data_IF_356503536361
#
_entry.id   IF_356503536361
#
_cell.length_a   1.000
_cell.length_b   1.000
_cell.length_c   1.000
_cell.angle_alpha   90.00
_cell.angle_beta   90.00
_cell.angle_gamma   90.00
#
_symmetry.space_group_name_H-M   'P 1'
#
loop_
_entity.id
_entity.type
_entity.pdbx_description
1 polymer ?
#
# COMPACT_ATOMS: atom_id res chain seq x y z
N UNK A 1 0.43 -15.62 22.92
CA UNK A 1 1.07 -14.29 22.56
C UNK A 1 0.91 -13.66 21.32
N UNK A 2 -0.12 -13.34 20.84
CA UNK A 2 -0.32 -13.05 19.51
C UNK A 2 0.39 -11.51 19.23
N UNK A 3 1.52 -11.79 18.08
CA UNK A 3 2.10 -10.95 17.57
C UNK A 3 0.87 -9.64 16.95
N UNK A 4 0.57 -8.86 17.55
CA UNK A 4 0.54 -7.83 16.71
C UNK A 4 1.26 -7.22 16.03
N UNK A 5 1.38 -8.09 14.87
CA UNK A 5 2.21 -7.58 13.45
C UNK A 5 1.61 -6.39 12.86
N UNK A 6 3.03 -5.45 13.53
CA UNK A 6 3.16 -3.96 13.27
C UNK A 6 2.63 -3.90 12.07
N UNK A 7 1.72 -3.35 11.22
CA UNK A 7 1.16 -2.93 9.92
C UNK A 7 2.05 -1.77 9.04
N UNK A 8 3.48 -1.43 8.75
CA UNK A 8 4.06 -0.53 8.30
C UNK A 8 3.46 -0.24 7.08
N UNK A 9 3.49 1.24 6.79
CA UNK A 9 2.19 1.38 5.24
C UNK A 9 3.93 3.02 4.64
N UNK A 10 3.53 2.39 3.22
CA UNK A 10 4.37 4.03 2.99
C UNK A 10 3.37 4.35 1.46
N UNK A 11 3.38 5.55 1.35
CA UNK A 11 2.60 6.31 1.04
C UNK A 11 3.61 6.88 -0.24
N UNK A 12 3.68 6.45 -1.70
CA UNK A 12 4.55 6.99 -2.98
C UNK A 12 3.84 8.13 -2.96
N UNK A 13 4.71 9.21 -3.56
CA UNK A 13 4.27 10.40 -3.62
C UNK A 13 3.96 10.70 -5.90
N UNK A 14 4.17 9.03 -5.81
CA UNK A 14 4.25 8.53 -7.39
C UNK A 14 2.66 8.51 -7.63
N UNK A 15 2.46 9.28 -8.79
CA UNK A 15 0.41 9.41 -8.89
C UNK A 15 -0.43 9.91 -8.00
N UNK A 16 0.21 10.50 -6.55
CA UNK A 16 -0.45 10.59 -5.34
C UNK A 16 -0.85 12.14 -6.02
N UNK A 17 -2.37 12.10 -6.44
CA UNK A 17 -2.91 13.49 -6.95
C UNK A 17 -3.51 14.13 -5.19
N UNK A 18 -2.38 14.97 -4.79
CA UNK A 18 -2.86 15.16 -4.03
C UNK A 18 -2.68 15.18 -2.52
N UNK A 19 -2.09 16.60 -1.88
CA UNK A 19 -1.60 16.44 -0.23
C UNK A 19 -2.75 16.05 0.14
N UNK A 20 -4.24 16.10 -0.03
CA UNK A 20 -5.18 15.57 0.90
C UNK A 20 -5.55 14.29 0.53
N UNK A 21 -5.53 13.35 -0.27
CA UNK A 21 -5.18 12.26 0.05
C UNK A 21 -4.01 11.44 0.49
N UNK A 22 -2.87 12.12 0.89
CA UNK A 22 -1.92 11.32 1.63
C UNK A 22 -2.63 11.64 3.33
N UNK A 23 -3.11 12.61 3.71
CA UNK A 23 -3.70 12.93 5.51
C UNK A 23 -4.92 12.34 5.40
N UNK A 24 -5.47 12.05 4.14
CA UNK A 24 -6.94 10.52 4.75
C UNK A 24 -6.34 8.99 4.66
N UNK A 25 -4.98 8.96 3.81
CA UNK A 25 -4.63 7.82 3.93
C UNK A 25 -3.47 7.52 5.37
N UNK A 26 -2.96 8.54 6.11
CA UNK A 26 -2.30 8.16 7.11
C UNK A 26 -2.95 8.78 8.20
N UNK A 27 -4.51 9.48 8.10
CA UNK A 27 -5.53 8.70 9.18
C UNK A 27 -6.21 7.33 8.94
N UNK A 28 -6.40 6.80 7.96
CA UNK A 28 -6.95 5.86 8.32
C UNK A 28 -5.95 4.82 8.54
N UNK A 29 -4.93 5.10 8.64
CA UNK A 29 -3.63 3.88 9.13
C UNK A 29 -3.66 4.13 9.92
N UNK A 30 -3.17 5.34 10.78
CA UNK A 30 -3.19 5.52 12.06
C UNK A 30 -4.36 4.83 13.43
N UNK A 31 -5.37 5.23 12.68
CA UNK A 31 -6.87 4.02 12.88
C UNK A 31 -6.88 2.75 13.41
N UNK A 32 -6.31 2.30 12.55
CA UNK A 32 -6.11 0.57 12.53
C UNK A 32 -4.86 0.33 13.21
N UNK A 33 -4.76 1.45 13.93
CA UNK A 33 -2.78 0.84 14.60
C UNK A 33 -2.12 0.89 13.83
N UNK A 34 -1.65 1.17 12.71
CA UNK A 34 -0.28 1.25 11.67
C UNK A 34 0.35 2.78 11.98
N UNK A 35 1.68 2.31 11.27
CA UNK A 35 2.42 3.17 11.07
C UNK A 35 2.85 3.69 9.71
N UNK A 36 3.06 5.34 9.71
CA UNK A 36 3.06 5.75 7.95
C UNK A 36 4.73 5.90 7.59
N UNK A 37 5.44 5.30 7.02
CA UNK A 37 6.73 5.64 6.75
C UNK A 37 6.61 6.96 5.02
N UNK A 38 7.97 7.64 5.21
CA UNK A 38 7.65 8.42 4.32
C UNK A 38 8.74 8.00 3.34
N UNK A 39 9.50 6.86 3.40
CA UNK A 39 10.46 6.11 2.85
C UNK A 39 10.49 4.78 2.71
N UNK A 40 10.91 4.29 1.45
CA UNK A 40 10.88 2.45 1.94
C UNK A 40 11.51 2.03 2.65
N UNK A 41 11.21 0.82 3.23
CA UNK A 41 12.42 0.57 4.43
C UNK A 41 11.45 -1.16 4.36
N UNK A 42 13.04 -1.92 4.62
CA UNK A 42 12.10 -3.63 4.97
C UNK A 42 11.15 -3.68 5.77
N UNK A 43 10.80 -3.17 6.91
CA UNK A 43 9.70 -2.66 7.63
C UNK A 43 8.24 -2.82 7.18
N UNK A 44 8.36 -1.81 5.81
CA UNK A 44 6.95 -1.23 5.33
C UNK A 44 6.34 -3.03 4.34
N UNK A 45 5.18 -3.39 5.06
CA UNK A 45 4.41 -4.49 4.16
C UNK A 45 3.27 -3.77 3.41
N UNK A 46 2.96 -2.50 2.91
CA UNK A 46 1.50 -2.16 2.58
C UNK A 46 1.95 -0.77 1.76
N UNK A 47 2.35 -0.84 0.76
CA UNK A 47 2.05 0.28 -0.13
C UNK A 47 0.98 0.67 -0.57
N UNK A 48 0.39 2.06 -0.77
CA UNK A 48 -1.05 2.26 -1.05
C UNK A 48 -0.68 3.04 -2.21
N UNK A 49 -1.08 2.54 -3.39
CA UNK A 49 -0.85 3.08 -4.63
C UNK A 49 -2.49 3.31 -5.18
N UNK A 50 -2.61 4.40 -6.05
CA UNK A 50 -3.72 4.77 -7.03
C UNK A 50 -3.79 4.28 -8.26
N UNK A 51 -4.33 3.13 -8.07
CA UNK A 51 -4.60 2.37 -9.64
C UNK A 51 -4.91 3.23 -10.60
N UNK A 52 -4.75 4.35 -11.06
CA UNK A 52 -4.85 5.34 -11.77
C UNK A 52 -2.71 5.53 -12.45
N UNK A 53 -2.24 4.65 -11.45
CA UNK A 53 -0.95 5.13 -11.82
C UNK A 53 -0.62 3.75 -12.71
N UNK A 54 -0.60 2.79 -12.98
CA UNK A 54 -1.00 1.46 -13.78
C UNK A 54 -0.87 1.96 -15.47
N UNK A 55 -1.46 2.87 -15.69
CA UNK A 55 -1.68 3.72 -16.96
C UNK A 55 -0.88 4.22 -17.56
N UNK A 56 -0.10 4.61 -16.41
CA UNK A 56 1.57 5.20 -16.83
C UNK A 56 2.78 4.01 -16.68
N UNK A 57 3.50 3.80 -17.82
CA UNK A 57 4.40 2.74 -17.39
C UNK A 57 5.48 3.66 -16.47
N UNK A 58 5.79 4.56 -16.77
CA UNK A 58 7.23 5.43 -16.02
C UNK A 58 7.09 5.41 -14.47
N UNK A 59 5.67 5.59 -14.52
CA UNK A 59 5.14 5.71 -12.55
C UNK A 59 4.58 4.26 -12.18
N UNK A 60 4.52 3.15 -13.19
CA UNK A 60 4.48 1.89 -12.71
C UNK A 60 6.02 1.29 -12.70
N UNK A 61 6.83 1.64 -13.44
CA UNK A 61 8.50 1.32 -13.10
C UNK A 61 8.92 2.20 -11.83
N UNK A 62 8.69 3.33 -11.40
CA UNK A 62 9.21 3.78 -10.14
C UNK A 62 8.60 3.10 -9.10
N UNK A 63 7.43 3.06 -9.09
CA UNK A 63 6.26 1.99 -8.00
C UNK A 63 7.24 0.86 -7.59
N UNK A 64 7.69 0.31 -8.74
CA UNK A 64 8.15 -1.70 -8.88
C UNK A 64 9.42 -0.95 -8.02
N UNK A 65 10.22 -0.25 -8.42
CA UNK A 65 11.39 0.20 -7.80
C UNK A 65 11.44 0.74 -6.05
N UNK A 66 9.82 1.10 -6.08
CA UNK A 66 9.87 1.46 -4.21
C UNK A 66 9.70 0.17 -3.83
N UNK A 67 8.96 -0.59 -4.33
CA UNK A 67 8.22 -1.39 -3.69
C UNK A 67 9.52 -2.62 -3.39
N UNK A 68 10.07 -2.66 -4.63
CA UNK A 68 11.60 -3.56 -4.37
C UNK A 68 12.52 -3.33 -3.04
N UNK A 69 12.38 -2.10 -2.92
CA UNK A 69 12.96 -1.34 -1.70
C UNK A 69 12.61 -1.50 -0.34
N UNK A 70 11.25 -2.03 -0.23
CA UNK A 70 10.35 -2.53 0.87
C UNK A 70 10.62 -3.73 1.35
N UNK A 71 9.61 -4.33 2.25
CA UNK A 71 9.86 -5.86 3.04
C UNK A 71 9.71 -7.06 1.84
N UNK A 72 9.82 -7.97 1.72
CA UNK A 72 9.71 -9.44 0.90
C UNK A 72 7.99 -9.58 0.88
N UNK A 73 7.77 -9.30 1.42
CA UNK A 73 6.22 -9.83 1.75
C UNK A 73 5.62 -8.53 1.54
N UNK A 74 5.90 -7.08 1.21
CA UNK A 74 5.24 -6.03 0.84
C UNK A 74 4.12 -6.16 -0.66
N UNK A 75 3.51 -5.56 -0.39
CA UNK A 75 2.10 -5.49 -0.98
C UNK A 75 1.61 -3.78 -1.34
N UNK A 76 1.61 -3.79 -3.12
CA UNK A 76 1.18 -2.36 -3.46
C UNK A 76 -0.84 -2.69 -3.40
N UNK A 77 -1.35 -2.17 -2.39
CA UNK A 77 -2.37 -2.02 -2.69
C UNK A 77 -3.56 -1.03 -3.01
N UNK A 78 -4.28 -0.60 -3.57
CA UNK A 78 -5.29 0.22 -4.21
C UNK A 78 -5.66 0.82 -3.07
N UNK A 79 -6.27 2.09 -3.60
CA UNK A 79 -6.90 3.39 -2.54
C UNK A 79 -8.03 2.15 -2.16
N UNK A 80 -8.47 2.12 -3.01
CA UNK A 80 -10.16 1.15 -2.72
C UNK A 80 -10.33 0.44 -1.26
N UNK A 81 -9.57 -0.61 -1.33
CA UNK A 81 -8.94 -1.43 -0.40
C UNK A 81 -9.01 -0.26 1.59
N UNK A 82 -8.20 0.86 0.89
CA UNK A 82 -7.23 1.43 1.72
C UNK A 82 -8.60 2.46 2.58
N UNK A 83 -9.45 2.58 1.62
CA UNK A 83 -10.77 3.61 1.83
C UNK A 83 -11.49 2.69 2.98
N UNK A 84 -11.96 1.58 2.43
CA UNK A 84 -12.89 0.52 3.09
C UNK A 84 -12.74 0.55 4.71
N UNK A 85 -11.18 0.10 5.00
CA UNK A 85 -10.48 -0.35 6.09
C UNK A 85 -10.29 0.70 6.89
N UNK A 86 -10.61 1.90 6.41
CA UNK A 86 -10.34 3.55 7.39
C UNK A 86 -11.92 3.79 7.42
N UNK A 87 -12.99 3.19 6.56
CA UNK A 87 -14.47 3.96 6.69
C UNK A 87 -14.82 3.04 8.02
N UNK A 88 -14.46 1.69 7.67
CA UNK A 88 -15.15 0.44 8.88
C UNK A 88 -14.29 0.73 10.09
N UNK A 89 -13.56 1.02 10.39
CA UNK A 89 -12.50 1.02 11.23
C UNK A 89 -11.94 -0.49 11.54
N UNK A 90 -11.97 -1.40 10.68
CA UNK A 90 -11.36 -2.82 10.60
C UNK A 90 -10.56 -3.04 9.97
N UNK A 91 -9.67 -3.56 10.03
CA UNK A 91 -8.50 -3.99 9.36
C UNK A 91 -9.29 -5.46 8.80
N UNK A 92 -9.15 -5.75 7.52
CA UNK A 92 -9.07 -6.20 6.31
C UNK A 92 -7.74 -7.12 5.82
N UNK A 93 -7.10 -8.00 5.45
CA UNK A 93 -5.90 -8.58 4.79
C UNK A 93 -7.01 -8.19 2.98
N UNK A 94 -5.37 -7.23 2.18
CA UNK A 94 -6.03 -7.50 0.69
C UNK A 94 -6.06 -8.37 0.12
N UNK A 95 -7.03 -8.15 -0.78
CA UNK A 95 -7.29 -9.58 -1.37
C UNK A 95 -6.89 -9.37 -2.98
N UNK A 96 -6.14 -10.43 -3.87
CA UNK A 96 -5.84 -10.27 -5.16
C UNK A 96 -6.43 -9.15 -6.47
N UNK A 97 -7.73 -8.58 -5.84
CA UNK A 97 -8.41 -7.14 -6.57
C UNK A 97 -7.84 -6.48 -6.20
N UNK A 98 -7.23 -6.32 -4.72
CA UNK A 98 -6.77 -5.09 -4.28
C UNK A 98 -5.47 -4.71 -4.65
N UNK A 99 -4.52 -5.70 -5.16
CA UNK A 99 -3.60 -5.37 -5.23
C UNK A 99 -3.76 -4.56 -6.71
N UNK A 100 -2.28 -3.63 -6.67
CA UNK A 100 -2.28 -2.69 -7.84
C UNK A 100 -0.75 -3.38 -8.66
N UNK A 101 0.25 -4.18 -7.99
CA UNK A 101 1.24 -4.94 -8.95
C UNK A 101 1.25 -5.93 -8.17
N UNK A 102 1.66 -6.70 -9.19
CA UNK A 102 1.86 -8.58 -8.96
C UNK A 102 3.20 -8.34 -8.49
N UNK A 103 3.41 -9.14 -7.23
CA UNK A 103 5.17 -9.17 -7.06
C UNK A 103 5.88 -10.63 -8.09
N UNK A 104 6.77 -10.55 -8.31
CA UNK A 104 7.31 -11.55 -8.67
C UNK A 104 6.97 -12.89 -7.75
N UNK A 105 5.99 -14.11 -7.73
CA UNK A 105 5.88 -14.97 -6.71
C UNK A 105 4.58 -14.84 -5.85
N UNK A 106 3.92 -13.70 -6.47
CA UNK A 106 2.07 -14.03 -6.23
C UNK A 106 1.60 -14.92 -7.33
N UNK A 107 1.03 -15.82 -7.56
CA UNK A 107 0.20 -16.46 -8.43
C UNK A 107 -0.37 -15.25 -9.01
N UNK A 108 -0.05 -15.13 -10.33
CA UNK A 108 -0.66 -14.41 -11.16
C UNK A 108 -2.10 -15.04 -11.45
N UNK A 109 -3.40 -15.05 -11.54
CA UNK A 109 -4.93 -15.26 -11.76
C UNK A 109 -4.34 -15.31 -13.31
N UNK A 110 -4.12 -16.54 -13.92
CA UNK A 110 -4.57 -17.05 -14.91
C UNK A 110 -6.16 -17.41 -15.10
#
# INVERSE_FOLDING_TARGET
>A
GGFLTRRDFLVPAVGANGPMRVHLLKAGVLTNGGRVHREPSDRVKFLLCDSLILKNEEHTQELQKILDKCSEDAVCANLAWFKEIADKKEWRDPNPNDLVLPRPGTPSKK
#
